data_IF_413878595071
#
_entry.id   IF_413878595071
#
_cell.length_a   1.000
_cell.length_b   1.000
_cell.length_c   1.000
_cell.angle_alpha   90.00
_cell.angle_beta   90.00
_cell.angle_gamma   90.00
#
_symmetry.space_group_name_H-M   'P 1'
#
loop_
_entity.id
_entity.type
_entity.pdbx_description
1 polymer ?
#
# COMPACT_ATOMS: atom_id res chain seq x y z
N UNK A 1 -0.38 3.45 -10.54
CA UNK A 1 -1.26 3.37 -9.80
C UNK A 1 -1.01 4.92 -9.13
N UNK A 2 -0.22 5.28 -8.60
CA UNK A 2 0.05 6.13 -7.60
C UNK A 2 -0.29 7.61 -8.62
N UNK A 3 -0.14 7.74 -9.79
CA UNK A 3 -0.46 9.07 -10.30
C UNK A 3 -2.39 8.51 -10.82
N UNK A 4 -2.44 7.64 -10.88
CA UNK A 4 -4.27 7.12 -10.74
C UNK A 4 -4.94 7.56 -9.37
N UNK A 5 -4.34 7.38 -8.06
CA UNK A 5 -5.06 7.63 -6.94
C UNK A 5 -4.53 9.09 -6.68
N UNK A 6 -3.73 10.30 -7.72
CA UNK A 6 -3.75 11.64 -7.62
C UNK A 6 -4.51 12.14 -8.51
N UNK A 7 -4.70 11.29 -9.37
CA UNK A 7 -6.04 11.93 -10.74
C UNK A 7 -7.57 12.03 -9.86
N UNK A 8 -7.75 10.56 -9.91
CA UNK A 8 -8.71 10.45 -8.59
C UNK A 8 -9.42 11.33 -7.35
N UNK A 9 -7.98 11.06 -6.54
CA UNK A 9 -8.42 12.18 -5.51
C UNK A 9 -8.35 13.36 -5.46
N UNK A 10 -7.96 14.02 -6.66
CA UNK A 10 -7.64 16.07 -7.12
C UNK A 10 -8.93 16.00 -7.52
N UNK A 11 -9.46 15.32 -8.23
CA UNK A 11 -11.10 14.94 -9.53
C UNK A 11 -12.37 15.07 -8.19
N UNK A 12 -11.59 14.30 -7.06
CA UNK A 12 -13.03 14.11 -5.57
C UNK A 12 -12.94 15.10 -5.22
N UNK A 13 -11.34 15.75 -4.57
CA UNK A 13 -11.16 17.21 -4.06
C UNK A 13 -11.34 18.35 -4.70
N UNK A 14 -12.24 18.26 -6.05
CA UNK A 14 -12.41 19.29 -6.75
C UNK A 14 -11.09 20.45 -7.08
N UNK A 15 -9.71 19.84 -7.07
CA UNK A 15 -8.50 20.37 -7.48
C UNK A 15 -8.34 21.18 -8.90
N UNK A 16 -7.87 21.70 -9.38
CA UNK A 16 -7.88 22.12 -10.47
C UNK A 16 -6.84 21.08 -11.48
N UNK A 17 -7.24 21.75 -12.37
CA UNK A 17 -5.90 21.17 -13.93
C UNK A 17 -4.48 21.21 -13.29
N UNK A 18 -3.81 22.24 -12.90
CA UNK A 18 -3.13 22.44 -12.60
C UNK A 18 -2.23 21.90 -11.62
N UNK A 19 -3.00 22.24 -10.30
CA UNK A 19 -3.23 21.31 -9.16
C UNK A 19 -2.78 19.81 -9.18
N UNK A 20 -3.48 19.02 -10.14
CA UNK A 20 -3.72 17.81 -10.28
C UNK A 20 -2.45 17.52 -10.98
N UNK A 21 -1.79 18.02 -11.90
CA UNK A 21 -0.78 17.70 -12.76
C UNK A 21 0.67 17.89 -12.04
N UNK A 22 0.40 19.39 -11.14
CA UNK A 22 1.85 19.44 -10.40
C UNK A 22 1.81 18.01 -9.27
N UNK A 23 0.52 17.25 -8.89
CA UNK A 23 0.87 16.17 -7.87
C UNK A 23 1.41 14.99 -8.89
N UNK A 24 1.46 14.70 -10.17
CA UNK A 24 1.91 13.73 -10.33
C UNK A 24 3.19 13.42 -10.62
N UNK A 25 3.39 12.04 -10.56
CA UNK A 25 5.00 11.57 -10.68
C UNK A 25 5.34 11.63 -12.11
N UNK A 26 6.49 12.11 -12.18
CA UNK A 26 6.91 12.04 -14.09
C UNK A 26 7.66 10.86 -14.05
N UNK A 27 7.14 9.96 -14.73
CA UNK A 27 7.59 8.31 -15.31
C UNK A 27 8.22 8.44 -16.55
N UNK A 28 9.27 7.36 -17.15
CA UNK A 28 9.58 7.34 -18.15
C UNK A 28 8.91 7.03 -19.09
N UNK A 29 9.14 7.36 -20.83
CA UNK A 29 8.09 7.20 -21.31
C UNK A 29 7.24 6.01 -21.23
N UNK A 30 7.78 4.55 -21.22
CA UNK A 30 7.46 3.46 -21.47
C UNK A 30 6.54 2.70 -20.27
N UNK A 31 6.67 3.38 -19.46
CA UNK A 31 6.21 3.63 -17.82
C UNK A 31 4.51 4.62 -17.92
N UNK A 32 5.19 5.78 -18.43
CA UNK A 32 3.59 6.84 -18.50
C UNK A 32 2.01 6.27 -18.92
N UNK A 33 1.78 6.42 -18.44
CA UNK A 33 0.04 7.01 -18.70
C UNK A 33 0.37 8.22 -19.30
N UNK A 34 -0.65 8.14 -20.33
CA UNK A 34 -0.89 9.60 -21.23
C UNK A 34 -2.09 10.37 -20.46
N UNK A 35 -1.21 11.19 -19.04
CA UNK A 35 -2.45 11.84 -18.23
C UNK A 35 -3.37 12.76 -19.35
N UNK A 36 -2.77 13.43 -20.16
CA UNK A 36 -3.96 14.03 -21.32
C UNK A 36 -5.38 14.14 -20.99
N UNK A 37 -5.68 13.05 -21.45
CA UNK A 37 -7.10 12.91 -21.82
C UNK A 37 -7.89 12.54 -19.48
N UNK A 38 -6.94 12.21 -19.25
CA UNK A 38 -7.78 11.91 -17.53
C UNK A 38 -7.73 13.11 -16.74
N UNK A 39 -6.96 14.01 -17.61
CA UNK A 39 -6.69 15.24 -16.74
C UNK A 39 -8.30 16.28 -17.49
N UNK A 40 -8.42 15.70 -18.83
CA UNK A 40 -9.17 16.73 -19.40
C UNK A 40 -11.22 15.94 -19.04
N UNK A 41 -11.26 15.21 -18.18
CA UNK A 41 -12.25 14.42 -17.65
C UNK A 41 -13.02 15.64 -16.90
N UNK A 42 -14.34 15.51 -16.77
CA UNK A 42 -15.27 16.45 -15.70
C UNK A 42 -14.73 15.58 -14.64
N UNK A 43 -15.31 14.33 -14.45
CA UNK A 43 -15.74 13.79 -13.13
C UNK A 43 -14.67 12.44 -12.77
N UNK A 44 -14.89 11.80 -11.65
CA UNK A 44 -13.84 10.51 -11.67
C UNK A 44 -14.74 9.56 -12.30
N UNK A 45 -16.35 9.60 -12.62
CA UNK A 45 -16.89 8.15 -13.27
C UNK A 45 -16.48 7.99 -14.61
N UNK A 46 -16.35 9.39 -15.55
CA UNK A 46 -15.57 9.66 -16.60
C UNK A 46 -13.79 9.40 -16.83
N UNK A 47 -13.15 9.77 -15.74
CA UNK A 47 -12.15 9.05 -15.47
C UNK A 47 -11.81 7.85 -15.04
N UNK A 48 -12.66 7.03 -14.50
CA UNK A 48 -12.39 5.64 -14.64
C UNK A 48 -12.72 5.20 -15.21
N UNK A 49 -13.65 5.32 -16.75
CA UNK A 49 -14.61 5.03 -17.80
C UNK A 49 -13.12 4.96 -18.65
N UNK A 50 -12.36 6.47 -18.85
CA UNK A 50 -11.16 6.35 -19.64
C UNK A 50 -10.46 5.63 -19.47
N UNK A 51 -9.89 4.89 -18.73
CA UNK A 51 -8.85 4.00 -18.35
C UNK A 51 -9.68 2.78 -18.62
N UNK A 52 -10.28 2.42 -19.85
CA UNK A 52 -10.49 1.66 -20.27
C UNK A 52 -9.51 1.19 -21.65
N UNK A 53 -9.31 2.18 -21.87
CA UNK A 53 -8.93 2.31 -23.25
C UNK A 53 -7.19 1.93 -22.74
N UNK A 54 -6.58 2.11 -21.59
CA UNK A 54 -5.27 1.71 -21.26
C UNK A 54 -4.84 0.84 -20.45
N UNK A 55 -3.69 0.12 -20.56
CA UNK A 55 -3.42 -1.18 -19.44
C UNK A 55 -3.47 -1.48 -17.88
N UNK A 56 -4.52 0.11 -17.88
CA UNK A 56 -5.28 0.04 -16.67
C UNK A 56 -6.65 -0.39 -16.59
N UNK A 57 -7.03 -1.13 -17.68
CA UNK A 57 -8.56 -1.70 -18.03
C UNK A 57 -9.29 -2.40 -17.08
N UNK A 58 -8.99 -3.31 -16.26
CA UNK A 58 -9.45 -3.64 -15.65
C UNK A 58 -9.21 -3.32 -13.95
N UNK A 59 -8.14 -2.15 -13.40
CA UNK A 59 -8.57 -1.54 -12.16
C UNK A 59 -9.60 -0.18 -12.52
N UNK A 60 -9.98 0.08 -14.06
CA UNK A 60 -10.64 1.41 -13.99
C UNK A 60 -11.96 0.77 -13.84
N UNK A 61 -12.30 -0.58 -14.32
CA UNK A 61 -13.80 -0.78 -14.58
C UNK A 61 -14.23 -1.75 -13.10
N UNK A 62 -13.40 -1.97 -12.39
CA UNK A 62 -13.80 -2.60 -10.84
C UNK A 62 -13.84 -1.14 -9.82
N UNK A 63 -12.76 -0.46 -10.31
CA UNK A 63 -12.79 0.91 -9.53
C UNK A 63 -14.66 1.51 -9.87
N UNK A 64 -15.08 1.72 -11.04
CA UNK A 64 -16.00 2.09 -11.49
C UNK A 64 -16.88 1.18 -10.69
N UNK A 65 -17.17 0.33 -11.14
CA UNK A 65 -18.26 -0.62 -10.11
C UNK A 65 -18.30 -0.41 -8.92
N UNK A 66 -17.47 -0.16 -8.36
CA UNK A 66 -17.31 0.09 -6.47
C UNK A 66 -17.30 1.27 -6.54
N UNK A 67 -17.32 2.37 -7.24
CA UNK A 67 -17.92 3.57 -6.68
C UNK A 67 -19.27 4.19 -7.41
N UNK A 68 -19.68 3.31 -7.92
CA UNK A 68 -21.16 3.60 -8.71
C UNK A 68 -22.39 2.95 -7.29
N UNK A 69 -21.78 1.94 -7.33
CA UNK A 69 -23.05 1.33 -5.93
C UNK A 69 -22.23 2.27 -4.60
N UNK A 70 -21.49 2.89 -4.49
CA UNK A 70 -21.63 3.06 -2.87
C UNK A 70 -21.24 4.76 -2.71
N UNK A 71 -20.31 5.50 -4.02
CA UNK A 71 -20.24 6.65 -4.25
C UNK A 71 -19.24 7.12 -3.17
N UNK A 72 -18.72 6.47 -2.64
CA UNK A 72 -17.50 6.39 -1.30
C UNK A 72 -16.10 6.55 -1.69
N UNK A 73 -15.39 7.97 -1.66
CA UNK A 73 -14.27 7.92 -1.98
C UNK A 73 -13.60 7.32 -1.24
N UNK A 74 -13.61 6.68 -0.50
CA UNK A 74 -12.73 5.81 0.71
C UNK A 74 -12.35 4.35 0.33
N UNK A 75 -13.67 3.75 -0.33
CA UNK A 75 -13.91 2.49 -1.00
C UNK A 75 -13.50 2.96 -2.26
N UNK A 76 -13.34 3.86 -2.93
CA UNK A 76 -12.79 3.82 -4.32
C UNK A 76 -11.46 3.83 -4.00
N UNK A 77 -10.70 4.93 -3.14
CA UNK A 77 -9.41 4.54 -2.69
C UNK A 77 -8.59 2.90 -2.22
N UNK A 78 -9.22 2.29 -1.70
CA UNK A 78 -8.90 0.89 -1.26
C UNK A 78 -9.14 0.06 -2.14
N UNK A 79 -10.10 0.26 -3.28
CA UNK A 79 -10.58 -0.73 -4.85
C UNK A 79 -8.88 -0.53 -5.34
N UNK A 80 -8.66 0.42 -5.67
CA UNK A 80 -7.45 1.01 -6.29
C UNK A 80 -6.67 0.01 -5.95
N UNK A 81 -5.92 0.06 -4.41
CA UNK A 81 -4.82 -0.41 -3.73
C UNK A 81 -4.89 -1.88 -4.03
N UNK A 82 -5.99 -2.50 -3.62
CA UNK A 82 -5.92 -3.88 -3.74
C UNK A 82 -6.29 -4.66 -5.05
N UNK A 83 -6.50 -3.57 -6.07
CA UNK A 83 -6.44 -4.55 -7.36
C UNK A 83 -4.88 -4.04 -8.10
N UNK A 84 -4.19 -3.25 -7.67
CA UNK A 84 -2.75 -3.07 -7.80
C UNK A 84 -1.92 -4.44 -7.07
N UNK A 85 -2.14 -4.54 -5.34
CA UNK A 85 -1.58 -5.56 -5.01
C UNK A 85 -1.92 -6.96 -5.52
N UNK A 86 -3.28 -7.62 -5.85
CA UNK A 86 -4.06 -8.28 -5.96
C UNK A 86 -3.17 -8.77 -7.46
N UNK A 87 -3.05 -7.78 -8.50
CA UNK A 87 -2.73 -8.16 -9.93
C UNK A 87 -0.92 -8.22 -9.88
N UNK A 88 -0.12 -7.72 -8.44
CA UNK A 88 1.07 -8.06 -8.62
C UNK A 88 1.41 -9.31 -8.43
N UNK A 89 0.45 -9.59 -7.07
CA UNK A 89 0.26 -11.19 -6.09
C UNK A 89 0.71 -12.14 -7.72
N UNK A 90 -0.39 -11.79 -8.72
CA UNK A 90 -1.21 -12.86 -9.58
C UNK A 90 -0.06 -12.87 -10.97
N UNK A 91 0.93 -11.86 -11.03
CA UNK A 91 2.03 -11.53 -11.92
C UNK A 91 3.47 -12.86 -11.25
N UNK A 92 3.71 -12.38 -9.57
CA UNK A 92 4.62 -13.14 -9.11
C UNK A 92 4.18 -14.45 -8.87
N UNK A 93 2.58 -15.18 -9.10
CA UNK A 93 2.79 -16.71 -8.98
C UNK A 93 2.63 -17.11 -10.52
N UNK A 94 2.74 -16.30 -11.73
CA UNK A 94 3.36 -16.92 -12.57
C UNK A 94 5.06 -16.95 -12.80
N UNK A 95 5.54 -16.25 -12.19
CA UNK A 95 7.40 -16.41 -12.23
C UNK A 95 7.60 -17.73 -12.24
N UNK A 96 8.43 -18.02 -13.03
CA UNK A 96 9.79 -19.42 -12.39
C UNK A 96 10.26 -19.63 -11.42
N UNK A 97 11.17 -19.98 -10.74
CA UNK A 97 11.76 -20.56 -9.91
C UNK A 97 13.02 -20.35 -10.52
N UNK A 98 13.90 -19.61 -9.60
CA UNK A 98 13.85 -18.91 -8.01
C UNK A 98 13.29 -17.80 -8.05
N UNK A 99 13.37 -17.01 -8.95
CA UNK A 99 12.16 -15.47 -9.03
C UNK A 99 11.00 -15.67 -8.31
N UNK A 100 10.09 -17.15 -8.37
CA UNK A 100 8.45 -16.76 -7.68
C UNK A 100 8.98 -17.17 -5.71
N UNK A 101 9.52 -17.57 -5.48
CA UNK A 101 10.19 -17.39 -4.53
C UNK A 101 10.57 -16.65 -3.85
N UNK A 102 11.24 -15.77 -4.40
CA UNK A 102 12.30 -14.58 -3.90
C UNK A 102 11.05 -13.42 -4.17
N UNK A 103 10.45 -13.59 -5.00
CA UNK A 103 9.36 -12.14 -5.22
C UNK A 103 8.38 -12.57 -4.26
N UNK A 104 7.85 -13.98 -4.00
CA UNK A 104 6.27 -14.07 -3.22
C UNK A 104 7.02 -13.56 -1.78
N UNK A 105 7.87 -13.65 -1.32
CA UNK A 105 8.98 -13.28 -0.16
C UNK A 105 8.15 -11.35 0.28
N UNK A 106 9.28 -10.85 -0.68
CA UNK A 106 8.97 -9.52 -0.80
C UNK A 106 7.55 -9.29 -0.97
N UNK A 107 6.54 -9.63 -1.80
CA UNK A 107 5.41 -9.15 -2.17
C UNK A 107 4.31 -9.56 -1.47
N UNK A 108 4.69 -10.91 -0.79
CA UNK A 108 3.76 -11.09 0.05
C UNK A 108 3.80 -10.62 1.17
N UNK A 109 4.78 -9.81 1.79
CA UNK A 109 4.86 -9.43 3.05
C UNK A 109 4.86 -7.65 2.65
N UNK A 110 4.25 -7.08 1.78
CA UNK A 110 3.92 -5.73 1.48
C UNK A 110 2.68 -6.33 1.09
N UNK A 111 1.82 -7.49 1.19
CA UNK A 111 0.31 -7.73 1.36
C UNK A 111 0.15 -7.70 2.44
N UNK A 112 0.57 -8.35 3.35
CA UNK A 112 0.34 -8.93 4.75
C UNK A 112 0.86 -7.55 5.71
N UNK A 113 1.55 -6.58 5.21
CA UNK A 113 1.92 -5.12 5.57
C UNK A 113 0.26 -4.67 5.33
N UNK A 114 -0.27 -4.46 4.16
CA UNK A 114 -1.41 -3.72 3.56
C UNK A 114 -2.46 -4.35 4.67
N UNK A 115 -2.90 -5.35 4.42
CA UNK A 115 -3.58 -6.09 5.38
C UNK A 115 -3.70 -5.63 6.62
N UNK A 116 -2.70 -5.92 7.17
CA UNK A 116 -2.65 -5.73 8.73
C UNK A 116 -2.99 -4.50 8.99
N UNK A 117 -2.33 -3.62 8.37
CA UNK A 117 -2.56 -2.05 8.88
C UNK A 117 -4.01 -1.46 8.21
N UNK A 118 -4.29 -1.78 7.41
CA UNK A 118 -5.16 -1.06 6.70
C UNK A 118 -6.95 -1.56 6.88
N UNK A 119 -6.86 -3.57 7.33
CA UNK A 119 -8.12 -3.90 7.81
C UNK A 119 -8.29 -3.41 9.38
N UNK A 120 -7.06 -3.23 9.72
CA UNK A 120 -7.55 -3.28 11.41
C UNK A 120 -7.95 -1.17 11.42
N UNK A 121 -7.29 -0.62 10.49
CA UNK A 121 -7.44 0.77 10.16
C UNK A 121 -9.19 0.81 10.08
N UNK A 122 -9.73 0.38 8.57
CA UNK A 122 -11.36 -0.07 8.76
C UNK A 122 -12.31 -0.49 9.98
N UNK A 123 -11.51 -1.42 10.91
CA UNK A 123 -12.15 -2.00 11.27
C UNK A 123 -12.11 -1.06 12.95
N UNK A 124 -11.32 -0.71 13.25
CA UNK A 124 -10.99 0.49 14.72
C UNK A 124 -11.23 1.46 14.36
N UNK A 125 -10.93 2.64 13.26
CA UNK A 125 -10.76 4.11 13.26
C UNK A 125 -12.41 4.21 12.24
N UNK A 126 -12.48 3.81 11.41
CA UNK A 126 -13.67 3.73 10.25
C UNK A 126 -15.10 3.17 10.61
N UNK A 127 -14.77 2.51 11.85
CA UNK A 127 -16.01 1.40 12.71
C UNK A 127 -16.79 0.34 11.52
N UNK A 128 -16.12 -0.08 10.03
CA UNK A 128 -16.63 -0.58 9.69
C UNK A 128 -16.85 -1.99 9.94
N UNK A 129 -17.91 -2.79 9.59
CA UNK A 129 -18.74 -4.29 9.90
C UNK A 129 -17.39 -5.18 9.66
N UNK A 130 -17.32 -6.07 10.15
CA UNK A 130 -16.23 -7.16 10.16
C UNK A 130 -16.16 -7.57 8.38
N UNK A 131 -17.26 -8.07 7.91
CA UNK A 131 -17.77 -8.63 6.91
C UNK A 131 -17.74 -7.71 5.39
N UNK A 132 -17.48 -6.02 5.66
CA UNK A 132 -17.07 -4.86 4.99
C UNK A 132 -15.75 -4.86 5.02
N UNK A 133 -15.05 -4.88 6.18
CA UNK A 133 -13.65 -4.72 5.98
C UNK A 133 -12.93 -5.48 5.42
N UNK A 134 -13.24 -7.09 5.97
CA UNK A 134 -12.76 -8.59 4.85
C UNK A 134 -12.87 -8.37 3.61
N UNK A 135 -13.61 -7.76 2.88
CA UNK A 135 -14.65 -7.55 1.81
C UNK A 135 -12.73 -6.64 0.97
N UNK A 136 -12.82 -5.86 2.04
CA UNK A 136 -11.00 -4.69 1.58
C UNK A 136 -9.96 -5.25 1.32
N UNK A 137 -10.02 -7.28 1.70
CA UNK A 137 -8.79 -7.58 2.27
C UNK A 137 -8.38 -8.07 0.59
N UNK A 138 -6.99 -8.08 0.31
CA UNK A 138 -6.04 -8.71 -0.94
C UNK A 138 -5.64 -10.04 -0.70
N UNK A 139 -5.65 -10.82 -1.63
CA UNK A 139 -5.18 -12.07 -1.47
C UNK A 139 -3.41 -12.18 -2.23
N UNK A 140 -2.60 -13.11 -0.93
CA UNK A 140 -1.51 -13.25 -2.26
C UNK A 140 -0.72 -12.63 -0.48
N UNK A 141 -0.97 -12.66 0.45
CA UNK A 141 -0.19 -12.25 1.67
C UNK A 141 0.75 -13.53 2.31
N UNK A 142 1.92 -13.30 2.61
CA UNK A 142 3.10 -14.70 3.00
C UNK A 142 2.54 -15.34 4.02
N UNK A 143 2.00 -14.28 5.27
CA UNK A 143 1.34 -15.03 6.40
C UNK A 143 -0.11 -15.34 6.59
N UNK A 144 -0.27 -14.31 6.29
CA UNK A 144 -1.60 -13.95 6.79
C UNK A 144 -2.84 -14.27 5.90
N UNK A 145 -3.43 -15.43 6.18
CA UNK A 145 -4.59 -16.13 5.69
C UNK A 145 -5.91 -15.63 5.44
N UNK A 146 -7.38 -15.60 5.04
CA UNK A 146 -7.80 -15.60 5.37
C UNK A 146 -8.52 -15.92 6.35
N UNK A 147 -8.37 -16.80 7.10
CA UNK A 147 -9.22 -17.01 8.60
C UNK A 147 -8.72 -16.21 9.67
N UNK A 148 -6.69 -16.22 9.48
CA UNK A 148 -6.09 -15.01 10.16
C UNK A 148 -6.99 -13.73 10.23
N UNK A 149 -7.54 -13.42 9.07
CA UNK A 149 -7.59 -11.92 9.11
C UNK A 149 -9.49 -11.73 9.04
N UNK A 150 -10.18 -12.88 8.75
CA UNK A 150 -11.57 -12.83 9.86
C UNK A 150 -11.63 -12.73 11.12
N UNK A 151 -10.76 -13.79 11.69
CA UNK A 151 -10.76 -14.03 13.36
C UNK A 151 -10.34 -12.33 13.61
N UNK A 152 -8.89 -11.65 13.34
CA UNK A 152 -8.70 -10.88 13.67
C UNK A 152 -10.15 -9.47 13.68
N UNK A 153 -10.57 -9.77 13.05
CA UNK A 153 -11.76 -8.25 12.72
C UNK A 153 -13.04 -8.57 13.50
N UNK A 154 -12.91 -9.71 13.84
CA UNK A 154 -14.34 -10.15 14.21
C UNK A 154 -14.02 -9.39 15.88
N UNK A 155 -13.25 -9.15 16.63
CA UNK A 155 -12.76 -8.63 18.29
C UNK A 155 -12.98 -7.30 18.25
N UNK A 156 -13.06 -7.03 19.39
CA UNK A 156 -13.17 -5.03 19.17
C UNK A 156 -12.00 -4.53 19.45
N UNK A 157 -10.83 -5.48 19.91
CA UNK A 157 -9.88 -4.20 20.42
C UNK A 157 -8.81 -4.46 19.55
N UNK A 158 -8.02 -3.93 19.33
CA UNK A 158 -6.50 -3.93 18.77
C UNK A 158 -5.77 -4.93 19.32
N UNK A 159 -6.01 -4.97 20.85
CA UNK A 159 -4.79 -5.90 21.59
C UNK A 159 -5.47 -7.63 21.08
N UNK A 160 -6.71 -7.44 21.03
CA UNK A 160 -7.09 -9.35 20.93
C UNK A 160 -7.02 -9.45 19.82
N UNK A 161 -7.17 -8.22 18.41
CA UNK A 161 -6.70 -8.81 16.69
C UNK A 161 -5.71 -9.36 16.84
N UNK A 162 -4.17 -9.12 17.57
CA UNK A 162 -2.65 -9.11 18.02
C UNK A 162 -3.16 -10.54 17.92
N UNK A 163 -3.65 -10.99 19.13
CA UNK A 163 -3.94 -12.13 19.29
C UNK A 163 -3.84 -13.36 18.20
N UNK A 164 -4.60 -13.13 17.76
CA UNK A 164 -5.37 -13.82 16.32
C UNK A 164 -3.84 -13.90 15.11
N UNK A 165 -3.02 -12.75 15.03
CA UNK A 165 -2.02 -13.28 13.91
C UNK A 165 -0.59 -14.09 13.81
N UNK A 166 -0.57 -14.99 13.06
CA UNK A 166 0.53 -15.66 13.60
C UNK A 166 1.78 -15.68 14.24
N UNK A 167 2.14 -16.35 15.04
CA UNK A 167 2.97 -16.45 16.03
C UNK A 167 4.83 -15.74 15.26
N UNK A 168 5.12 -15.93 14.68
CA UNK A 168 5.98 -15.19 13.96
C UNK A 168 5.49 -13.80 13.90
N UNK A 169 4.65 -13.02 13.35
CA UNK A 169 3.96 -11.86 12.99
C UNK A 169 3.75 -10.96 14.67
N UNK A 170 3.08 -12.00 15.28
CA UNK A 170 3.31 -11.81 17.25
C UNK A 170 4.63 -10.99 17.21
N UNK A 171 5.36 -12.17 17.58
CA UNK A 171 6.76 -12.31 17.92
C UNK A 171 7.60 -10.96 17.25
N UNK A 172 7.13 -10.77 15.64
CA UNK A 172 7.84 -9.38 15.22
C UNK A 172 7.11 -8.11 15.82
N UNK A 173 5.97 -7.93 15.69
CA UNK A 173 5.65 -6.93 16.06
C UNK A 173 5.48 -6.48 17.78
N UNK A 174 5.58 -7.57 18.64
CA UNK A 174 6.37 -7.16 19.83
C UNK A 174 5.30 -6.45 20.99
N UNK A 175 5.39 -5.85 21.28
CA UNK A 175 4.74 -4.98 22.58
C UNK A 175 4.30 -3.25 21.81
N UNK A 176 3.92 -3.42 19.99
CA UNK A 176 3.86 -2.37 19.26
C UNK A 176 1.77 -1.68 20.07
N UNK A 177 1.57 -0.55 20.49
CA UNK A 177 0.46 -0.27 21.32
C UNK A 177 -0.48 0.14 20.45
N UNK A 178 0.10 0.89 18.97
CA UNK A 178 -1.04 1.12 18.01
C UNK A 178 -0.32 0.61 16.67
N UNK A 179 -1.22 1.56 15.51
CA UNK A 179 -1.27 0.99 14.43
C UNK A 179 -0.14 1.57 13.60
N UNK A 180 0.61 2.62 14.10
CA UNK A 180 1.71 3.14 13.85
C UNK A 180 3.27 2.55 14.01
N UNK A 181 2.87 1.96 15.32
CA UNK A 181 4.16 0.97 15.45
C UNK A 181 3.92 -0.38 14.60
N UNK A 182 2.53 -0.61 14.50
CA UNK A 182 2.61 -1.96 13.86
C UNK A 182 2.83 -1.71 12.31
N UNK A 183 2.67 -0.40 11.56
CA UNK A 183 3.07 -0.15 10.43
C UNK A 183 4.84 -0.10 10.29
N UNK A 184 5.03 0.32 11.27
CA UNK A 184 6.83 0.98 11.22
C UNK A 184 7.85 -0.30 11.29
N UNK A 185 7.31 -1.17 12.20
CA UNK A 185 7.90 -2.56 12.17
C UNK A 185 7.81 -3.25 11.04
N UNK A 186 6.51 -3.44 10.62
CA UNK A 186 6.34 -4.18 9.24
C UNK A 186 7.28 -3.32 7.87
N UNK A 187 7.48 -2.00 8.14
CA UNK A 187 7.93 -1.45 6.64
C UNK A 187 9.42 -2.03 7.19
N UNK A 188 10.38 -1.93 8.70
CA UNK A 188 11.60 -2.24 8.66
C UNK A 188 11.63 -3.40 8.46
N UNK A 189 10.91 -4.74 8.46
CA UNK A 189 11.11 -5.99 8.06
C UNK A 189 10.87 -5.70 6.99
N UNK A 190 10.42 -5.59 6.24
CA UNK A 190 10.40 -5.46 4.63
C UNK A 190 11.33 -4.35 3.79
N UNK A 191 12.01 -3.02 4.15
CA UNK A 191 13.03 -3.06 4.01
C UNK A 191 14.57 -4.25 4.35
N UNK A 192 14.55 -4.29 5.40
CA UNK A 192 15.53 -5.47 6.05
C UNK A 192 15.42 -7.25 5.46
N UNK A 193 14.61 -7.38 4.26
CA UNK A 193 13.84 -8.01 3.43
C UNK A 193 14.56 -7.71 1.87
N UNK A 194 14.50 -6.72 1.71
CA UNK A 194 14.68 -6.02 0.55
C UNK A 194 16.55 -5.88 0.29
N UNK A 195 17.28 -5.79 1.43
CA UNK A 195 18.68 -5.91 1.74
C UNK A 195 18.62 -6.85 1.39
N UNK A 196 18.70 -7.92 1.88
CA UNK A 196 18.74 -9.69 1.89
C UNK A 196 18.28 -9.83 0.44
N UNK A 197 17.23 -9.34 0.12
CA UNK A 197 17.04 -9.79 -1.65
C UNK A 197 18.45 -9.00 -2.42
N UNK A 198 18.77 -8.18 -2.36
CA UNK A 198 19.84 -7.44 -2.96
C UNK A 198 21.43 -7.99 -2.60
N UNK A 199 21.63 -8.95 -1.34
CA UNK A 199 22.68 -9.64 -1.40
C UNK A 199 22.55 -10.90 -2.08
N UNK A 200 21.52 -11.23 -2.15
CA UNK A 200 21.09 -12.31 -2.84
C UNK A 200 21.52 -12.65 -4.63
N UNK A 201 22.52 -13.33 -4.84
CA UNK A 201 22.39 -14.24 -6.32
C UNK A 201 21.49 -15.21 -7.07
N UNK A 202 20.42 -15.38 -6.24
CA UNK A 202 19.62 -16.13 -7.06
C UNK A 202 18.46 -15.96 -7.44
N UNK A 203 18.50 -14.66 -7.26
CA UNK A 203 17.33 -13.88 -8.14
C UNK A 203 17.78 -12.23 -8.41
N UNK A 204 17.95 -12.17 -10.03
CA UNK A 204 18.00 -11.01 -10.46
C UNK A 204 16.56 -10.14 -9.86
N UNK A 205 15.73 -10.81 -10.44
CA UNK A 205 14.60 -10.01 -10.45
C UNK A 205 14.00 -9.47 -9.03
N UNK A 206 14.16 -10.26 -8.26
CA UNK A 206 14.23 -9.83 -6.44
C UNK A 206 15.11 -9.05 -5.84
N UNK A 207 16.30 -8.84 -6.67
CA UNK A 207 17.55 -7.87 -6.02
C UNK A 207 16.97 -6.86 -6.80
N UNK A 208 16.89 -6.24 -7.76
CA UNK A 208 15.97 -4.97 -8.64
C UNK A 208 15.32 -4.57 -7.72
N UNK A 209 13.74 -5.34 -7.99
CA UNK A 209 12.69 -5.09 -7.11
C UNK A 209 13.16 -4.44 -5.77
N UNK A 210 13.89 -5.32 -4.80
CA UNK A 210 14.73 -5.00 -3.73
C UNK A 210 15.33 -3.71 -3.83
N UNK A 211 16.10 -3.53 -4.28
CA UNK A 211 16.26 -1.81 -4.91
C UNK A 211 15.48 -1.14 -4.87
N UNK A 212 14.14 -1.05 -5.48
CA UNK A 212 13.46 -0.28 -5.89
C UNK A 212 12.74 0.10 -4.75
N UNK A 213 12.63 -0.62 -3.85
CA UNK A 213 11.74 -0.87 -2.37
C UNK A 213 12.73 0.17 -1.58
N UNK A 214 13.96 0.23 -1.31
CA UNK A 214 14.80 0.55 -0.47
C UNK A 214 14.87 2.22 -0.89
N UNK A 215 15.14 2.47 -1.91
CA UNK A 215 14.31 3.18 -2.99
C UNK A 215 13.75 4.31 -2.81
N UNK A 216 12.37 3.41 -2.48
CA UNK A 216 11.11 4.12 -2.64
C UNK A 216 11.11 4.93 -1.24
N UNK A 217 11.26 3.78 -0.09
CA UNK A 217 11.50 3.88 1.14
C UNK A 217 12.41 5.48 1.72
N UNK A 218 13.77 5.42 0.92
CA UNK A 218 14.45 6.67 0.81
C UNK A 218 13.47 7.74 1.06
N UNK A 219 13.01 8.05 -0.54
CA UNK A 219 12.34 9.09 -0.76
C UNK A 219 11.64 9.38 0.28
N UNK A 220 10.94 8.62 0.62
CA UNK A 220 9.13 9.04 1.30
C UNK A 220 10.18 9.56 2.66
N UNK A 221 11.43 9.05 3.61
CA UNK A 221 11.79 9.39 4.18
C UNK A 221 12.63 10.75 3.95
N UNK A 222 13.08 10.87 3.17
CA UNK A 222 13.34 12.14 2.94
C UNK A 222 12.21 13.79 2.29
N UNK A 223 11.81 12.59 1.94
CA UNK A 223 9.88 13.91 1.78
C UNK A 223 9.71 14.16 3.02
N UNK A 224 9.74 13.18 4.28
CA UNK A 224 9.14 13.59 5.81
C UNK A 224 9.59 14.39 6.46
N UNK A 225 11.20 14.34 6.18
CA UNK A 225 12.27 15.27 6.77
C UNK A 225 11.94 16.49 6.32
N UNK A 226 12.15 16.88 4.84
CA UNK A 226 11.64 18.16 4.02
C UNK A 226 10.61 18.87 4.65
N UNK A 227 9.48 18.22 4.66
CA UNK A 227 8.14 18.39 4.92
C UNK A 227 7.69 19.06 6.37
N UNK A 228 8.63 18.35 7.55
CA UNK A 228 8.74 18.44 8.82
C UNK A 228 9.42 19.95 9.10
N UNK A 229 10.92 19.86 8.19
CA UNK A 229 11.26 20.98 7.87
C UNK A 229 11.01 22.34 7.47
N UNK A 230 9.71 22.43 6.83
CA UNK A 230 8.78 23.82 5.85
C UNK A 230 8.19 23.92 6.96
N UNK A 231 7.50 23.00 7.70
CA UNK A 231 6.55 23.03 8.76
C UNK A 231 7.38 23.37 10.44
N UNK A 232 8.94 23.65 10.04
CA UNK A 232 9.29 24.15 11.59
C UNK A 232 8.31 22.88 12.76
N UNK A 233 8.49 21.74 12.37
CA UNK A 233 8.48 20.82 13.49
C UNK A 233 9.61 20.65 14.32
N UNK A 234 9.07 20.79 15.97
CA UNK A 234 10.62 20.23 16.63
C UNK A 234 11.43 18.75 16.60
N UNK A 235 12.60 19.00 16.36
CA UNK A 235 13.96 18.03 15.99
C UNK A 235 13.55 17.04 16.45
N UNK A 236 13.26 16.47 17.80
CA UNK A 236 12.76 15.30 18.32
C UNK A 236 11.59 14.58 18.08
N UNK A 237 10.52 15.53 17.55
CA UNK A 237 9.50 14.79 16.87
C UNK A 237 10.04 14.34 15.51
N UNK A 238 11.15 15.20 14.87
CA UNK A 238 11.29 14.35 13.69
C UNK A 238 12.60 13.37 13.97
N UNK A 239 13.17 13.15 15.06
CA UNK A 239 13.86 12.50 15.45
C UNK A 239 13.25 11.15 15.63
N UNK A 240 12.19 11.62 16.64
CA UNK A 240 11.41 10.52 16.48
C UNK A 240 10.63 9.23 15.79
N UNK A 241 9.97 9.84 14.84
CA UNK A 241 9.71 9.57 13.17
C UNK A 241 10.83 8.60 12.72
N UNK A 242 11.99 9.58 12.72
CA UNK A 242 13.00 8.84 12.04
C UNK A 242 14.08 7.57 12.95
N UNK A 243 14.12 7.96 14.13
CA UNK A 243 15.08 7.20 14.58
C UNK A 243 14.50 6.54 16.43
N UNK A 244 12.99 6.88 16.84
CA UNK A 244 12.12 6.16 17.36
C UNK A 244 11.60 4.30 17.02
N UNK A 245 12.26 4.47 15.66
CA UNK A 245 12.21 3.17 14.79
C UNK A 245 13.70 2.50 15.36
N UNK A 246 14.88 2.64 15.92
CA UNK A 246 15.95 2.09 16.52
C UNK A 246 15.95 1.62 17.82
N UNK A 247 15.17 1.66 18.65
CA UNK A 247 15.26 1.04 19.94
C UNK A 247 14.39 -0.41 19.68
N UNK A 248 15.09 -1.26 18.88
CA UNK A 248 15.23 -2.71 19.26
C UNK A 248 16.18 -3.46 18.66
N UNK A 249 17.38 -3.57 19.39
CA UNK A 249 18.25 -3.89 19.05
C UNK A 249 18.23 -5.23 20.02
#
# INVERSE_FOLDING_TARGET
VLNIKALVRGKLGGLSRAEIEASLFSLPGFLSLDHEPLLNTDDVMELLRRLKSTPYRQLGMQALRSFEEKQDPFLLDASLDRHFYSGLSARVAQLSEPDRTAMRNLVGRMVDRHNLVWLLRYRHNYRLQPAEALYMSISGGLQLTGSHLRRMLEVPTLAEAIEHLPKTMRKLIGDAENLVDIRDILVRDLQHQAELALRSTQSVLASAFGYLLLRYYEIKTLNAILQARVQHLPEDLLHDALFGMRKVA
#
